data_IF_769829607733
#
_entry.id   IF_769829607733
#
_cell.length_a   1.000
_cell.length_b   1.000
_cell.length_c   1.000
_cell.angle_alpha   90.00
_cell.angle_beta   90.00
_cell.angle_gamma   90.00
#
_symmetry.space_group_name_H-M   'P 1'
#
loop_
_entity.id
_entity.type
_entity.pdbx_description
1 polymer ?
#
# COMPACT_ATOMS: atom_id res chain seq x y z
N UNK A 1 14.31 20.79 -23.53
CA UNK A 1 12.80 19.95 -23.58
C UNK A 1 11.85 20.88 -22.33
N UNK A 2 10.87 21.47 -22.78
CA UNK A 2 9.94 22.40 -21.60
C UNK A 2 8.67 21.71 -21.69
N UNK A 3 8.35 20.59 -21.56
CA UNK A 3 6.48 20.49 -21.38
C UNK A 3 5.69 21.54 -21.21
N UNK A 4 4.61 21.99 -21.63
CA UNK A 4 3.80 22.84 -21.55
C UNK A 4 2.60 21.88 -20.26
N UNK A 5 2.50 20.85 -20.19
CA UNK A 5 1.66 19.90 -19.10
C UNK A 5 2.68 18.74 -18.43
N UNK A 6 2.26 18.67 -17.24
CA UNK A 6 3.02 17.17 -16.49
C UNK A 6 1.97 16.74 -15.91
N UNK A 7 1.52 15.57 -15.89
CA UNK A 7 0.40 14.23 -15.63
C UNK A 7 1.55 13.56 -14.59
N UNK A 8 0.75 13.69 -13.32
CA UNK A 8 1.34 12.83 -11.96
C UNK A 8 0.58 12.03 -11.49
N UNK A 9 1.06 10.40 -12.25
CA UNK A 9 0.46 9.69 -12.24
C UNK A 9 0.94 8.42 -11.27
N UNK A 10 1.25 9.11 -9.83
CA UNK A 10 2.59 8.36 -8.72
C UNK A 10 2.19 7.47 -7.44
N UNK A 11 0.42 7.22 -7.74
CA UNK A 11 -0.52 7.06 -6.78
C UNK A 11 -0.27 7.71 -5.39
N UNK A 12 -0.92 7.25 -4.35
CA UNK A 12 -0.48 7.65 -2.94
C UNK A 12 0.45 6.97 -2.50
N UNK A 13 1.06 5.76 -2.47
CA UNK A 13 1.52 5.19 -1.80
C UNK A 13 2.85 5.55 -1.76
N UNK A 14 3.22 5.29 -0.56
CA UNK A 14 4.96 6.20 -0.48
C UNK A 14 6.04 5.20 0.10
N UNK A 15 7.24 5.66 0.58
CA UNK A 15 8.11 4.50 0.59
C UNK A 15 7.54 3.59 1.92
N UNK A 16 8.03 2.22 1.15
CA UNK A 16 8.20 1.21 1.90
C UNK A 16 8.60 1.59 3.79
N UNK A 17 8.23 1.38 4.92
CA UNK A 17 8.48 1.82 6.41
C UNK A 17 8.75 0.39 6.88
N UNK A 18 9.86 -0.65 6.78
CA UNK A 18 9.97 -1.33 7.57
C UNK A 18 10.07 -0.80 9.55
N UNK A 19 8.94 -2.24 10.23
CA UNK A 19 9.37 -1.64 11.59
C UNK A 19 10.40 -2.15 12.07
N UNK A 20 11.15 -0.99 13.12
CA UNK A 20 12.48 -1.96 13.57
C UNK A 20 11.80 -2.69 14.86
N UNK A 21 12.50 -4.12 14.68
CA UNK A 21 12.15 -5.36 15.79
C UNK A 21 13.32 -5.36 16.36
N UNK A 22 13.28 -5.30 17.83
CA UNK A 22 14.24 -6.18 18.91
C UNK A 22 14.62 -7.47 18.98
N UNK A 23 15.92 -7.34 18.40
CA UNK A 23 16.56 -8.33 17.80
C UNK A 23 16.62 -9.27 16.76
N UNK A 24 15.91 -8.04 15.46
CA UNK A 24 15.83 -9.12 14.23
C UNK A 24 17.56 -9.10 14.13
N UNK A 25 18.26 -8.79 14.12
CA UNK A 25 19.94 -9.32 13.81
C UNK A 25 19.94 -10.43 14.01
N UNK A 26 19.53 -11.44 14.96
CA UNK A 26 19.60 -12.39 15.47
C UNK A 26 18.64 -13.26 14.34
N UNK A 27 17.81 -13.22 13.82
CA UNK A 27 17.25 -13.62 13.01
C UNK A 27 18.14 -14.11 11.63
N UNK A 28 18.16 -15.51 11.50
CA UNK A 28 18.99 -16.23 10.56
C UNK A 28 18.11 -16.53 9.43
N UNK A 29 16.97 -15.89 8.96
CA UNK A 29 15.92 -16.53 8.02
C UNK A 29 15.87 -15.03 7.16
N UNK A 30 15.78 -14.82 5.40
CA UNK A 30 15.14 -13.99 4.62
C UNK A 30 14.70 -12.82 4.84
N UNK A 31 14.79 -11.74 5.31
CA UNK A 31 13.68 -10.23 5.55
C UNK A 31 13.78 -9.37 4.36
N UNK A 32 12.26 -9.24 4.09
CA UNK A 32 12.47 -7.94 3.19
C UNK A 32 11.02 -7.60 2.96
N UNK A 33 10.66 -6.01 2.74
CA UNK A 33 10.01 -5.32 2.86
C UNK A 33 9.47 -5.57 1.46
N UNK A 34 7.89 -5.54 1.46
CA UNK A 34 7.34 -5.72 0.25
C UNK A 34 7.31 -5.29 -1.08
N UNK A 35 7.88 -3.65 -1.06
CA UNK A 35 8.07 -2.79 -1.71
C UNK A 35 9.51 -2.84 -2.54
N UNK A 36 10.68 -4.05 -2.10
CA UNK A 36 11.32 -4.48 -2.46
C UNK A 36 11.25 -5.38 -3.58
N UNK A 37 9.67 -5.80 -3.93
CA UNK A 37 9.36 -7.07 -4.89
C UNK A 37 10.19 -8.33 -4.85
N UNK A 38 9.98 -9.13 -4.29
CA UNK A 38 10.34 -10.69 -4.79
C UNK A 38 9.31 -11.63 -5.36
N UNK A 39 9.15 -12.32 -6.33
CA UNK A 39 8.35 -13.54 -6.14
C UNK A 39 8.53 -13.93 -5.63
N UNK A 40 7.49 -14.77 -5.16
CA UNK A 40 7.81 -15.57 -3.83
C UNK A 40 8.23 -17.47 -4.61
N UNK A 41 8.20 -17.44 -5.83
CA UNK A 41 8.78 -18.43 -6.33
C UNK A 41 10.83 -18.14 -6.75
N UNK A 42 11.04 -17.27 -6.64
CA UNK A 42 12.42 -16.89 -6.45
C UNK A 42 13.34 -17.02 -5.27
N UNK A 43 12.42 -17.67 -3.98
CA UNK A 43 12.91 -18.27 -3.22
C UNK A 43 12.95 -20.04 -3.36
N UNK A 44 14.81 -20.54 -2.94
CA UNK A 44 14.46 -21.92 -3.25
C UNK A 44 14.24 -22.66 -1.95
N UNK A 45 13.17 -23.64 -2.77
CA UNK A 45 12.89 -25.34 -1.67
C UNK A 45 11.20 -23.89 -1.03
N UNK A 46 11.00 -23.04 -1.81
CA UNK A 46 9.97 -22.50 -1.20
C UNK A 46 8.26 -23.06 -0.39
N UNK A 47 8.14 -24.41 -0.89
CA UNK A 47 7.10 -25.57 -0.28
C UNK A 47 7.33 -26.01 0.99
N UNK A 48 8.89 -25.76 1.39
CA UNK A 48 9.71 -26.64 2.60
C UNK A 48 9.93 -25.30 3.54
N UNK A 49 9.26 -23.85 2.79
CA UNK A 49 9.79 -22.90 4.37
C UNK A 49 8.64 -22.42 4.76
N UNK A 50 8.34 -22.08 6.06
CA UNK A 50 7.53 -21.14 7.29
C UNK A 50 7.67 -19.87 7.00
N UNK A 51 6.87 -19.15 6.67
CA UNK A 51 6.58 -17.59 6.25
C UNK A 51 6.29 -17.12 6.90
N UNK A 52 6.59 -16.04 7.68
CA UNK A 52 6.09 -14.69 8.48
C UNK A 52 5.61 -13.83 7.64
N UNK A 53 4.65 -13.12 7.49
CA UNK A 53 4.18 -12.03 6.78
C UNK A 53 3.57 -11.13 8.28
N UNK A 54 4.40 -9.78 8.13
CA UNK A 54 4.24 -9.12 9.25
C UNK A 54 2.91 -7.64 8.39
N UNK A 55 1.97 -7.58 9.18
CA UNK A 55 0.74 -7.19 8.33
C UNK A 55 -0.61 -7.77 7.58
N UNK A 56 -1.83 -7.02 7.99
CA UNK A 56 -3.14 -7.64 7.36
C UNK A 56 -3.70 -6.65 6.20
N UNK A 57 -2.78 -5.54 5.73
CA UNK A 57 -3.86 -5.49 4.64
C UNK A 57 -3.47 -5.73 3.35
N UNK A 58 -3.78 -4.77 2.58
CA UNK A 58 -3.73 -5.41 0.94
C UNK A 58 -2.81 -6.36 0.57
N UNK A 59 -1.20 -5.79 0.62
CA UNK A 59 -0.24 -6.22 0.68
C UNK A 59 0.25 -7.36 1.03
N UNK A 60 -0.06 -7.62 2.53
CA UNK A 60 0.12 -8.32 3.38
C UNK A 60 -1.15 -9.66 2.95
N UNK A 61 -2.14 -9.61 2.82
CA UNK A 61 -2.78 -10.48 1.55
C UNK A 61 -2.40 -11.30 0.85
N UNK A 62 -2.13 -10.66 -0.58
CA UNK A 62 -1.19 -10.50 -1.33
C UNK A 62 -0.29 -11.72 -1.52
N UNK A 63 0.57 -11.20 -0.39
CA UNK A 63 2.06 -12.05 -0.33
C UNK A 63 1.68 -13.42 0.25
N UNK A 64 0.77 -13.38 1.13
CA UNK A 64 0.30 -14.71 1.89
C UNK A 64 -0.30 -15.57 1.05
N UNK A 65 -1.20 -14.98 -0.26
CA UNK A 65 -1.84 -16.05 -0.98
C UNK A 65 -0.65 -16.02 -1.78
N UNK A 66 0.12 -15.76 -2.60
CA UNK A 66 1.56 -16.03 -3.24
C UNK A 66 2.27 -17.36 -2.47
N UNK A 67 2.73 -16.48 -1.18
CA UNK A 67 3.58 -17.85 -0.64
C UNK A 67 2.37 -19.40 -0.55
N UNK A 68 1.60 -19.11 -0.17
CA UNK A 68 0.66 -20.23 0.35
C UNK A 68 0.40 -20.94 -1.17
N UNK A 69 0.34 -20.09 -1.96
CA UNK A 69 0.27 -20.67 -3.84
C UNK A 69 1.61 -22.11 -3.98
N UNK A 70 2.39 -21.23 -3.29
CA UNK A 70 4.18 -22.25 -4.08
C UNK A 70 4.06 -23.06 -2.90
N UNK A 71 3.12 -23.20 -1.87
CA UNK A 71 2.96 -24.80 -0.56
C UNK A 71 4.03 -24.11 0.32
N UNK A 72 4.26 -22.80 0.65
CA UNK A 72 4.62 -22.50 2.15
C UNK A 72 3.76 -22.54 3.26
N UNK A 73 4.21 -23.25 4.53
CA UNK A 73 3.40 -22.45 5.77
C UNK A 73 3.43 -20.97 5.84
N UNK A 74 2.57 -20.55 6.06
CA UNK A 74 2.15 -18.83 5.79
C UNK A 74 1.57 -18.99 7.21
N UNK A 75 2.09 -18.17 8.09
CA UNK A 75 1.59 -17.29 8.93
C UNK A 75 1.51 -15.82 9.21
N UNK A 76 0.26 -15.68 9.24
CA UNK A 76 0.21 -13.71 9.34
C UNK A 76 -0.16 -13.25 10.73
N UNK A 77 1.07 -12.21 10.99
CA UNK A 77 0.83 -11.41 12.17
C UNK A 77 0.09 -10.35 11.67
N UNK A 78 -1.35 -10.38 12.71
CA UNK A 78 -1.83 -8.95 12.66
C UNK A 78 -2.18 -8.13 13.75
N UNK A 79 -2.00 -6.92 14.01
CA UNK A 79 -1.40 -6.07 15.30
C UNK A 79 -2.69 -5.51 15.44
N UNK A 80 -3.89 -5.37 14.55
CA UNK A 80 -5.58 -5.02 15.47
C UNK A 80 -6.33 -5.64 14.12
N UNK A 81 -7.28 -5.62 14.41
CA UNK A 81 -8.75 -5.97 13.28
C UNK A 81 -8.53 -5.40 11.76
N UNK A 82 -8.80 -6.00 10.22
CA UNK A 82 -8.66 -4.87 9.30
C UNK A 82 -9.72 -5.47 8.77
N UNK A 83 -11.11 -4.59 8.49
CA UNK A 83 -11.69 -4.92 7.37
C UNK A 83 -11.24 -5.29 5.89
N UNK A 84 -12.00 -6.85 5.55
CA UNK A 84 -11.80 -7.09 3.82
C UNK A 84 -12.92 -6.86 3.08
N UNK A 85 -13.42 -6.12 2.34
CA UNK A 85 -14.64 -6.02 1.36
C UNK A 85 -13.64 -6.44 0.28
N UNK A 86 -14.72 -7.05 -0.59
CA UNK A 86 -14.73 -7.36 -1.95
C UNK A 86 -15.03 -5.98 -2.65
N UNK A 87 -14.71 -5.93 -3.98
CA UNK A 87 -14.75 -4.61 -4.63
C UNK A 87 -14.66 -3.00 -3.83
N UNK A 88 -13.38 -3.04 -2.85
CA UNK A 88 -13.63 -1.72 -2.54
C UNK A 88 -12.68 -0.72 -3.10
N UNK A 89 -12.83 -1.08 -4.67
CA UNK A 89 -12.31 -0.22 -5.60
C UNK A 89 -13.83 0.47 -6.44
N UNK A 90 -14.93 -0.17 -6.36
CA UNK A 90 -16.16 0.59 -6.58
C UNK A 90 -16.33 1.51 -6.22
N UNK A 91 -16.25 1.78 -4.97
CA UNK A 91 -16.19 3.77 -4.06
C UNK A 91 -16.09 4.57 -4.97
N UNK A 92 -14.45 4.20 -5.96
CA UNK A 92 -13.88 4.69 -7.10
C UNK A 92 -14.22 4.98 -8.13
N UNK A 93 -14.93 4.33 -8.80
CA UNK A 93 -15.94 3.54 -9.99
C UNK A 93 -16.71 4.75 -10.66
N UNK A 94 -16.80 5.44 -11.45
CA UNK A 94 -17.52 6.55 -12.10
C UNK A 94 -16.80 7.82 -11.77
N UNK A 95 -15.51 8.20 -11.90
CA UNK A 95 -14.59 9.33 -11.33
C UNK A 95 -13.27 9.07 -13.15
N UNK A 96 -13.22 8.22 -13.12
CA UNK A 96 -11.45 8.54 -14.51
C UNK A 96 -11.82 7.06 -15.30
N UNK A 97 -13.35 6.58 -15.06
CA UNK A 97 -13.53 5.50 -16.87
C UNK A 97 -13.87 6.14 -17.84
N UNK A 98 -14.20 5.28 -18.78
CA UNK A 98 -14.84 5.70 -20.34
C UNK A 98 -15.88 6.21 -20.32
N UNK A 99 -17.12 6.63 -19.67
CA UNK A 99 -18.46 7.05 -19.58
C UNK A 99 -18.80 7.79 -18.63
N UNK A 100 -18.54 8.69 -18.68
CA UNK A 100 -17.94 9.51 -17.30
C UNK A 100 -18.17 11.19 -16.98
N UNK A 101 -18.23 12.14 -16.71
CA UNK A 101 -18.37 13.41 -16.24
C UNK A 101 -17.27 14.03 -16.91
N UNK A 102 -17.46 15.08 -17.39
CA UNK A 102 -15.98 15.79 -18.42
C UNK A 102 -14.83 15.86 -17.07
N UNK A 103 -13.90 15.48 -17.45
CA UNK A 103 -12.28 15.33 -16.45
C UNK A 103 -12.08 16.35 -15.56
N UNK A 104 -12.67 17.95 -16.27
CA UNK A 104 -12.35 18.57 -14.76
C UNK A 104 -13.57 18.85 -13.61
N UNK A 105 -14.85 17.86 -13.96
CA UNK A 105 -15.87 17.53 -12.80
C UNK A 105 -15.57 16.87 -12.10
N UNK A 106 -14.66 14.96 -12.53
CA UNK A 106 -14.10 14.52 -11.80
C UNK A 106 -12.78 14.79 -10.83
N UNK A 107 -11.91 15.59 -11.71
CA UNK A 107 -11.22 16.32 -10.69
C UNK A 107 -11.77 17.14 -9.57
N UNK A 108 -12.52 18.47 -9.72
CA UNK A 108 -13.11 19.22 -8.98
C UNK A 108 -13.56 18.47 -7.82
N UNK A 109 -14.42 17.07 -8.13
CA UNK A 109 -14.94 16.64 -7.37
C UNK A 109 -14.10 15.98 -6.04
N UNK A 110 -12.99 14.90 -7.25
CA UNK A 110 -11.48 14.37 -6.15
C UNK A 110 -10.93 15.63 -5.30
N UNK A 111 -10.84 16.47 -5.77
CA UNK A 111 -9.49 17.71 -4.95
C UNK A 111 -10.86 18.55 -3.95
N UNK A 112 -12.29 18.23 -4.10
CA UNK A 112 -13.11 18.67 -2.76
C UNK A 112 -12.73 18.34 -1.26
N UNK A 113 -11.87 17.26 -1.83
CA UNK A 113 -12.11 16.87 0.25
C UNK A 113 -10.19 17.22 0.35
N UNK A 114 -10.22 17.82 1.06
CA UNK A 114 -8.97 17.85 1.60
C UNK A 114 -8.23 16.91 2.01
N UNK A 115 -6.68 16.56 1.40
CA UNK A 115 -6.09 15.17 0.98
C UNK A 115 -5.73 14.64 2.66
N UNK A 116 -6.26 15.46 4.08
CA UNK A 116 -6.21 14.88 5.42
C UNK A 116 -7.73 14.56 5.62
N UNK A 117 -8.30 14.84 5.10
CA UNK A 117 -9.74 14.75 5.45
C UNK A 117 -10.13 12.96 4.51
N UNK A 118 -9.81 12.76 3.15
CA UNK A 118 -9.66 12.19 2.53
C UNK A 118 -8.81 10.72 3.19
N UNK A 119 -7.44 10.96 3.65
CA UNK A 119 -6.60 10.00 4.93
C UNK A 119 -7.32 9.38 5.88
N UNK A 120 -8.19 10.55 6.46
CA UNK A 120 -8.77 10.20 7.89
C UNK A 120 -10.27 8.91 7.17
N UNK A 121 -11.04 9.53 6.37
CA UNK A 121 -11.91 8.71 5.93
C UNK A 121 -11.45 7.27 5.15
N UNK A 122 -10.47 7.14 4.73
CA UNK A 122 -9.68 6.07 3.89
C UNK A 122 -8.73 4.64 4.52
N UNK A 123 -8.93 5.43 6.27
CA UNK A 123 -7.98 4.76 7.00
C UNK A 123 -7.44 5.10 8.27
N UNK A 124 -7.61 6.79 8.18
CA UNK A 124 -7.18 7.11 9.75
C UNK A 124 -5.16 6.80 9.67
N UNK A 125 -4.34 7.28 9.31
CA UNK A 125 -3.11 7.77 9.36
C UNK A 125 -3.16 8.49 10.80
N UNK A 126 -2.10 8.17 11.24
CA UNK A 126 -2.16 8.91 12.66
C UNK A 126 -1.39 10.44 12.36
N UNK A 127 -2.08 11.23 13.35
CA UNK A 127 -1.72 12.75 13.38
C UNK A 127 -0.18 12.78 13.25
N UNK A 128 0.77 12.27 13.66
CA UNK A 128 1.98 12.15 13.35
C UNK A 128 2.84 12.27 12.02
N UNK A 129 1.65 11.36 11.15
CA UNK A 129 2.35 11.12 9.40
C UNK A 129 1.43 12.36 8.74
N UNK A 130 0.67 12.52 9.47
CA UNK A 130 0.41 13.77 8.41
C UNK A 130 0.86 15.40 8.66
N UNK A 131 1.52 15.47 9.73
CA UNK A 131 2.46 16.47 9.86
C UNK A 131 3.52 16.20 9.43
N UNK A 132 4.01 15.36 8.52
CA UNK A 132 5.62 15.51 8.01
C UNK A 132 5.13 15.29 6.60
N UNK A 133 4.29 14.99 5.96
CA UNK A 133 3.73 15.24 4.78
C UNK A 133 3.21 16.58 3.95
N UNK A 134 3.27 17.59 4.95
CA UNK A 134 2.95 19.10 4.92
C UNK A 134 3.59 19.71 4.63
N UNK A 135 5.12 19.33 5.33
CA UNK A 135 6.03 20.09 5.21
C UNK A 135 6.60 19.87 3.30
N UNK A 136 6.99 18.82 2.74
CA UNK A 136 7.72 19.10 1.71
C UNK A 136 6.45 19.38 0.26
N UNK A 137 5.12 19.82 0.68
CA UNK A 137 4.39 20.31 -0.41
C UNK A 137 4.39 21.74 -0.45
N UNK A 138 5.18 22.60 0.61
CA UNK A 138 5.10 23.68 0.82
C UNK A 138 6.31 24.35 0.14
N UNK A 139 7.31 23.90 -0.24
CA UNK A 139 8.24 24.38 -1.00
C UNK A 139 8.42 24.05 -2.79
N UNK A 140 7.77 24.75 -3.80
CA UNK A 140 7.38 25.21 -4.59
C UNK A 140 7.04 26.27 -5.04
#
# INVERSE_FOLDING_TARGET
MHPRHLVLATALAGEGIAPNIPGDEFFAGVKYHTAQQHDASSFPNIASKKVVVVGSNNSGHDICEAFHQYGSQVTMLQRGGTYSMRNALSVLQGLYDEIEPPIHEADLYSDSFPIPAQSALWGGLPPSILRNKTRNFLTI
#
